data_IF_086072013691
#
_entry.id   IF_086072013691
#
_cell.length_a   1.000
_cell.length_b   1.000
_cell.length_c   1.000
_cell.angle_alpha   90.00
_cell.angle_beta   90.00
_cell.angle_gamma   90.00
#
_symmetry.space_group_name_H-M   'P 1'
#
loop_
_entity.id
_entity.type
_entity.pdbx_description
1 polymer ?
#
# COMPACT_ATOMS: atom_id res chain seq x y z
N UNK A 1 23.78 -61.90 20.38
CA UNK A 1 23.08 -60.78 21.60
C UNK A 1 23.89 -59.26 21.16
N UNK A 2 23.11 -58.64 20.38
CA UNK A 2 23.81 -57.13 19.96
C UNK A 2 24.47 -56.31 21.09
N UNK A 3 25.90 -55.75 20.90
CA UNK A 3 26.20 -54.43 20.59
C UNK A 3 27.10 -53.62 20.23
N UNK A 4 26.06 -52.84 19.14
CA UNK A 4 26.72 -51.53 18.82
C UNK A 4 28.59 -51.50 18.41
N UNK A 5 28.57 -51.93 16.83
CA UNK A 5 29.55 -50.54 16.24
C UNK A 5 29.34 -49.76 15.06
N UNK A 6 28.81 -48.28 15.50
CA UNK A 6 28.89 -47.24 14.58
C UNK A 6 29.41 -46.16 15.01
N UNK A 7 30.74 -46.03 14.68
CA UNK A 7 31.49 -45.19 14.84
C UNK A 7 31.81 -44.41 13.29
N UNK A 8 30.55 -42.79 13.26
CA UNK A 8 31.36 -42.14 12.95
C UNK A 8 31.88 -41.95 11.48
N UNK A 9 31.37 -41.54 10.45
CA UNK A 9 31.57 -41.44 9.26
C UNK A 9 30.60 -40.14 8.50
N UNK A 10 31.19 -38.94 8.38
CA UNK A 10 30.42 -37.38 8.01
C UNK A 10 30.57 -37.86 6.42
N UNK A 11 29.26 -37.86 5.76
CA UNK A 11 28.74 -37.69 4.30
C UNK A 11 28.43 -35.90 4.31
N UNK A 12 29.67 -35.75 3.52
CA UNK A 12 29.51 -33.78 3.29
C UNK A 12 28.11 -33.90 2.07
N UNK A 13 27.46 -33.19 2.52
CA UNK A 13 26.39 -32.05 2.21
C UNK A 13 27.01 -30.47 1.91
N UNK A 14 27.87 -30.50 1.30
CA UNK A 14 28.33 -29.12 0.59
C UNK A 14 27.26 -28.39 -0.52
N UNK A 15 26.38 -27.78 -0.22
CA UNK A 15 25.63 -26.90 -1.01
C UNK A 15 25.66 -25.14 -0.39
N UNK A 16 26.39 -24.71 -0.85
CA UNK A 16 26.48 -23.06 -0.31
C UNK A 16 25.40 -22.31 -1.13
N UNK A 17 23.79 -22.79 -0.30
CA UNK A 17 23.13 -21.55 -0.38
C UNK A 17 23.42 -20.29 -0.34
N UNK A 18 24.01 -20.08 -1.47
CA UNK A 18 24.45 -18.66 -1.75
C UNK A 18 23.48 -17.56 -1.34
N UNK A 19 23.43 -17.53 -0.27
CA UNK A 19 22.79 -15.90 0.64
C UNK A 19 23.62 -14.78 0.35
N UNK A 20 23.04 -14.45 -0.84
CA UNK A 20 24.09 -12.91 -0.60
C UNK A 20 22.94 -12.07 0.53
N UNK A 21 23.46 -11.57 1.43
CA UNK A 21 23.26 -11.01 1.86
C UNK A 21 22.56 -9.78 1.30
N UNK A 22 21.22 -9.48 0.72
CA UNK A 22 20.84 -8.27 0.25
C UNK A 22 21.39 -6.62 1.41
N UNK A 23 22.21 -6.25 1.19
CA UNK A 23 22.43 -5.07 1.81
C UNK A 23 21.97 -3.84 1.45
N UNK A 24 20.32 -3.31 2.51
CA UNK A 24 20.30 -2.86 2.96
C UNK A 24 20.60 -1.26 3.21
N UNK A 25 20.74 -0.94 2.25
CA UNK A 25 21.27 0.54 2.19
C UNK A 25 21.33 1.34 3.65
N UNK A 26 21.39 1.18 4.36
CA UNK A 26 20.81 1.74 5.44
C UNK A 26 21.70 3.36 5.46
N UNK A 27 20.95 3.97 5.52
CA UNK A 27 21.34 5.53 5.12
C UNK A 27 21.72 5.92 6.98
N UNK A 28 22.87 5.76 7.20
CA UNK A 28 23.54 6.06 8.59
C UNK A 28 23.18 7.72 8.45
N UNK A 29 22.16 8.36 7.77
CA UNK A 29 22.04 9.83 7.90
C UNK A 29 20.78 9.85 8.51
N UNK A 30 21.17 10.36 9.82
CA UNK A 30 19.71 10.63 10.65
C UNK A 30 18.80 11.30 10.00
N UNK A 31 19.04 12.73 9.39
CA UNK A 31 18.34 13.97 8.69
C UNK A 31 17.44 12.80 7.70
N UNK A 32 17.86 12.32 6.74
CA UNK A 32 17.70 11.39 5.61
C UNK A 32 16.53 10.52 6.43
N UNK A 33 16.52 9.74 7.32
CA UNK A 33 15.81 8.95 8.06
C UNK A 33 14.61 9.74 8.64
N UNK A 34 14.63 11.04 9.00
CA UNK A 34 13.60 11.59 9.62
C UNK A 34 12.84 12.19 8.59
N UNK A 35 13.01 12.84 7.41
CA UNK A 35 12.54 12.91 5.88
C UNK A 35 11.72 11.84 5.62
N UNK A 36 12.23 10.90 5.35
CA UNK A 36 11.38 9.40 4.74
C UNK A 36 9.99 9.46 5.96
N UNK A 37 10.51 9.04 7.33
CA UNK A 37 9.22 8.86 8.49
C UNK A 37 8.47 10.27 7.96
N UNK A 38 8.63 11.35 7.73
CA UNK A 38 8.08 12.23 7.88
C UNK A 38 7.07 12.31 6.71
N UNK A 39 8.06 11.81 5.24
CA UNK A 39 7.29 11.35 4.19
C UNK A 39 5.67 10.54 4.09
N UNK A 40 6.40 9.37 5.01
CA UNK A 40 5.46 8.49 5.31
C UNK A 40 3.90 8.99 5.83
N UNK A 41 4.35 9.92 7.15
CA UNK A 41 3.60 10.36 7.67
C UNK A 41 2.52 11.27 7.28
N UNK A 42 3.18 11.90 6.24
CA UNK A 42 2.01 12.75 5.50
C UNK A 42 1.52 11.93 4.27
N UNK A 43 1.69 10.96 3.88
CA UNK A 43 1.32 9.75 3.03
C UNK A 43 0.27 9.01 3.46
N UNK A 44 0.36 8.93 4.90
CA UNK A 44 -0.86 8.05 5.86
C UNK A 44 -2.05 8.93 5.83
N UNK A 45 -1.51 10.43 6.27
CA UNK A 45 -2.64 11.64 6.90
C UNK A 45 -3.58 11.57 5.61
N UNK A 46 -2.65 11.78 4.31
CA UNK A 46 -3.73 12.21 2.83
C UNK A 46 -4.66 10.81 3.03
N UNK A 47 -4.23 9.60 3.38
CA UNK A 47 -4.71 8.47 2.49
C UNK A 47 -6.16 8.14 3.95
N UNK A 48 -5.76 8.91 4.83
CA UNK A 48 -6.82 8.69 6.09
C UNK A 48 -7.95 9.94 5.74
N UNK A 49 -7.49 11.51 5.11
CA UNK A 49 -8.56 12.01 4.75
C UNK A 49 -9.13 11.81 3.45
N UNK A 50 -8.51 11.28 2.40
CA UNK A 50 -9.00 10.51 1.48
C UNK A 50 -10.22 9.26 1.80
N UNK A 51 -10.34 8.77 2.68
CA UNK A 51 -10.85 7.76 3.55
C UNK A 51 -12.25 8.29 4.23
N UNK A 52 -12.39 9.94 4.48
CA UNK A 52 -13.29 10.28 5.26
C UNK A 52 -14.71 10.75 3.82
N UNK A 53 -15.77 9.94 4.53
CA UNK A 53 -16.83 10.13 3.57
C UNK A 53 -17.65 11.48 3.24
N UNK A 54 -17.72 11.88 1.93
CA UNK A 54 -18.11 12.99 1.69
C UNK A 54 -20.12 13.53 1.90
N UNK A 55 -20.76 14.21 2.02
CA UNK A 55 -22.07 14.18 2.04
C UNK A 55 -22.81 15.44 1.73
N UNK A 56 -23.53 15.41 0.85
CA UNK A 56 -24.74 16.37 0.05
C UNK A 56 -25.37 16.99 1.56
N UNK A 57 -25.72 18.74 1.07
CA UNK A 57 -26.48 19.13 2.17
C UNK A 57 -27.55 18.30 2.35
N UNK A 58 -28.17 18.28 3.73
CA UNK A 58 -29.66 18.08 4.08
C UNK A 58 -30.61 17.92 2.79
N UNK A 59 -31.44 17.29 2.56
CA UNK A 59 -32.94 17.52 2.41
C UNK A 59 -34.04 16.97 3.44
N UNK A 60 -34.84 17.87 3.32
CA UNK A 60 -36.27 17.21 4.75
C UNK A 60 -37.28 16.78 3.78
N UNK A 61 -37.76 15.69 3.40
CA UNK A 61 -38.80 15.28 2.97
C UNK A 61 -40.17 15.57 3.61
N UNK A 62 -41.37 15.64 2.90
CA UNK A 62 -42.75 15.56 3.06
C UNK A 62 -43.50 15.41 4.17
N UNK A 63 -42.96 14.13 4.68
CA UNK A 63 -43.16 13.58 5.92
C UNK A 63 -42.19 13.78 7.09
N UNK A 64 -41.42 14.91 6.92
CA UNK A 64 -41.05 15.35 8.05
C UNK A 64 -39.29 14.37 8.02
N UNK A 65 -38.83 13.24 7.06
CA UNK A 65 -37.86 12.56 7.43
C UNK A 65 -36.47 13.79 6.50
N UNK A 66 -35.45 12.92 7.12
CA UNK A 66 -34.06 13.94 6.63
C UNK A 66 -33.05 12.97 5.84
N UNK A 67 -33.22 12.60 4.51
CA UNK A 67 -31.99 12.34 3.81
C UNK A 67 -30.63 13.03 3.53
N UNK A 68 -29.73 12.74 3.55
CA UNK A 68 -28.48 12.94 3.72
C UNK A 68 -27.57 12.07 2.95
N UNK A 69 -26.86 12.11 1.14
CA UNK A 69 -26.65 11.25 -0.03
C UNK A 69 -24.91 11.82 0.27
N UNK A 70 -24.06 10.76 0.00
CA UNK A 70 -22.79 10.33 0.50
C UNK A 70 -22.49 11.00 -1.84
N UNK A 71 -21.82 12.01 -1.61
CA UNK A 71 -20.98 12.12 -2.53
C UNK A 71 -20.19 11.13 -3.01
N UNK A 72 -20.35 10.44 -3.95
CA UNK A 72 -19.17 9.26 -4.81
C UNK A 72 -18.15 9.98 -5.59
N UNK A 73 -16.97 9.55 -4.69
CA UNK A 73 -15.81 10.46 -5.27
C UNK A 73 -14.99 10.21 -6.63
N UNK A 74 -15.25 11.17 -7.45
CA UNK A 74 -15.27 11.28 -8.91
C UNK A 74 -13.30 10.54 -9.28
N UNK A 75 -13.65 9.74 -9.48
CA UNK A 75 -11.65 9.24 -10.48
C UNK A 75 -11.36 10.19 -11.01
N UNK A 76 -10.33 10.56 -10.66
CA UNK A 76 -9.70 11.91 -11.30
C UNK A 76 -9.28 11.46 -12.61
N UNK A 77 -9.50 9.92 -13.17
CA UNK A 77 -9.68 9.52 -14.56
C UNK A 77 -10.65 9.75 -15.51
N UNK A 78 -12.05 9.85 -14.87
CA UNK A 78 -13.03 10.35 -15.45
C UNK A 78 -13.27 11.41 -16.15
N UNK A 79 -12.32 12.29 -15.89
CA UNK A 79 -12.42 13.92 -16.01
C UNK A 79 -11.81 14.21 -17.18
N UNK A 80 -11.08 12.79 -18.26
CA UNK A 80 -10.73 13.40 -19.48
C UNK A 80 -11.56 12.86 -21.05
N UNK A 81 -12.60 12.47 -20.63
CA UNK A 81 -13.44 12.62 -22.00
C UNK A 81 -14.72 13.76 -22.19
N UNK A 82 -14.15 14.40 -22.14
CA UNK A 82 -14.93 15.88 -22.50
C UNK A 82 -14.55 15.88 -24.26
N UNK A 83 -15.37 15.13 -24.98
CA UNK A 83 -16.20 14.56 -26.32
C UNK A 83 -15.48 15.68 -27.30
N UNK A 84 -14.16 15.22 -27.66
CA UNK A 84 -13.17 15.87 -29.06
C UNK A 84 -14.46 15.35 -29.97
N UNK A 85 -15.36 16.29 -30.50
CA UNK A 85 -16.02 15.54 -32.37
C UNK A 85 -15.12 15.01 -32.60
N UNK A 86 -15.49 13.72 -33.17
CA UNK A 86 -14.67 13.05 -34.43
C UNK A 86 -15.26 14.33 -35.75
N UNK A 87 -14.01 14.87 -35.86
CA UNK A 87 -13.71 15.28 -37.28
C UNK A 87 -13.83 14.41 -38.27
N UNK A 88 -15.08 14.20 -39.43
CA UNK A 88 -15.45 13.23 -39.83
C UNK A 88 -14.57 14.03 -41.44
N UNK A 89 -13.53 13.08 -41.43
CA UNK A 89 -12.37 13.39 -42.65
C UNK A 89 -13.06 12.88 -44.01
#
# INVERSE_FOLDING_TARGET
>A
MRLVTRTLMAALVALPLGFSPAQAQQSDDPMAMAEETMGRLLLTLQLIIASIPQYELPEVLENGDIIIRRIQPQDPEDSNNDGVPEEET
#
